data_IF_078354314191
#
_entry.id   IF_078354314191
#
_cell.length_a   1.000
_cell.length_b   1.000
_cell.length_c   1.000
_cell.angle_alpha   90.00
_cell.angle_beta   90.00
_cell.angle_gamma   90.00
#
_symmetry.space_group_name_H-M   'P 1'
#
loop_
_entity.id
_entity.type
_entity.pdbx_description
1 polymer ?
#
# COMPACT_ATOMS: atom_id res chain seq x y z
N UNK A 1 1.81 -9.63 -7.36
CA UNK A 1 2.25 -9.64 -6.21
C UNK A 1 2.05 -8.21 -5.45
N UNK A 2 1.04 -8.23 -4.67
CA UNK A 2 0.31 -7.60 -4.39
C UNK A 2 1.09 -6.42 -3.18
N UNK A 3 0.77 -5.09 -2.72
CA UNK A 3 1.83 -4.43 -2.19
C UNK A 3 2.28 -4.92 -0.58
N UNK A 4 1.12 -5.41 0.12
CA UNK A 4 0.49 -5.59 1.47
C UNK A 4 1.43 -7.14 1.99
N UNK A 5 1.61 -7.91 0.76
CA UNK A 5 2.53 -9.24 0.59
C UNK A 5 3.66 -9.06 0.58
N UNK A 6 4.57 -7.93 0.03
CA UNK A 6 5.83 -7.32 -0.04
C UNK A 6 5.87 -6.79 1.39
N UNK A 7 5.15 -6.07 2.05
CA UNK A 7 5.50 -5.56 3.35
C UNK A 7 5.56 -6.78 4.19
N UNK A 8 4.44 -7.20 4.33
CA UNK A 8 4.90 -8.38 5.26
C UNK A 8 6.35 -9.37 4.70
N UNK A 9 6.71 -9.43 3.90
CA UNK A 9 7.78 -10.23 4.00
C UNK A 9 9.01 -10.26 4.76
N UNK A 10 9.47 -8.85 4.70
CA UNK A 10 10.46 -8.44 5.53
C UNK A 10 10.17 -7.18 6.88
N UNK A 11 10.65 -7.19 8.29
CA UNK A 11 10.34 -6.07 8.97
C UNK A 11 10.74 -5.03 8.46
N UNK A 12 11.90 -5.28 7.77
CA UNK A 12 12.62 -3.71 7.60
C UNK A 12 12.15 -2.87 6.05
N UNK A 13 10.97 -3.44 5.58
CA UNK A 13 10.31 -2.81 3.94
C UNK A 13 9.34 -1.93 4.38
N UNK A 14 8.59 -1.77 5.45
CA UNK A 14 8.30 -0.72 5.91
C UNK A 14 8.87 0.42 6.09
N UNK A 15 9.78 0.42 7.36
CA UNK A 15 10.61 1.14 7.57
C UNK A 15 11.36 1.81 6.15
N UNK A 16 12.10 1.22 5.57
CA UNK A 16 13.00 1.54 4.18
C UNK A 16 11.84 2.30 3.36
N UNK A 17 10.65 1.84 3.16
CA UNK A 17 9.85 2.14 2.14
C UNK A 17 9.25 3.83 2.72
N UNK A 18 9.17 3.52 4.02
CA UNK A 18 8.55 4.84 4.76
C UNK A 18 9.53 5.80 4.64
N UNK A 19 10.96 5.79 4.37
CA UNK A 19 12.11 7.00 4.58
C UNK A 19 12.07 7.16 3.02
N UNK A 20 12.01 6.33 1.70
CA UNK A 20 12.14 6.21 0.67
C UNK A 20 11.33 7.29 0.29
N UNK A 21 9.81 7.17 0.43
CA UNK A 21 8.54 8.18 0.16
C UNK A 21 8.44 9.17 0.69
N UNK A 22 9.50 9.35 1.98
CA UNK A 22 9.17 10.80 2.63
C UNK A 22 7.96 10.80 3.79
N UNK A 23 7.38 10.05 3.91
CA UNK A 23 6.10 9.39 4.52
C UNK A 23 6.35 8.46 6.31
N UNK A 24 5.27 9.13 7.01
CA UNK A 24 5.39 8.18 8.14
C UNK A 24 5.31 6.78 8.14
N UNK A 25 5.80 5.86 9.28
CA UNK A 25 5.06 4.65 8.96
C UNK A 25 4.09 4.28 8.84
N UNK A 26 3.21 4.72 9.93
CA UNK A 26 2.04 4.79 10.02
C UNK A 26 1.04 5.36 8.47
N UNK A 27 1.83 5.65 7.48
CA UNK A 27 1.38 6.01 6.53
C UNK A 27 1.37 4.87 5.45
N UNK A 28 2.42 4.48 6.02
CA UNK A 28 2.75 3.52 4.73
C UNK A 28 2.33 2.15 5.18
N UNK A 29 1.82 1.88 6.68
CA UNK A 29 0.77 0.83 6.96
C UNK A 29 -0.51 0.88 6.25
N UNK A 30 -1.47 2.03 6.10
CA UNK A 30 -2.60 2.76 5.70
C UNK A 30 -2.62 2.11 3.96
N UNK A 31 -1.67 2.36 3.67
CA UNK A 31 -1.54 2.21 2.41
C UNK A 31 -1.63 0.65 1.41
N UNK A 32 -1.22 -0.17 2.90
CA UNK A 32 -1.10 -2.12 2.88
C UNK A 32 -3.01 -2.17 2.62
N UNK A 33 -3.65 -1.07 3.55
CA UNK A 33 -5.09 -1.07 3.35
C UNK A 33 -6.30 -0.43 2.60
N UNK A 34 -5.83 0.72 2.37
CA UNK A 34 -6.52 1.81 1.44
C UNK A 34 -6.19 2.05 0.23
N UNK A 35 -5.15 1.15 -0.40
CA UNK A 35 -4.43 1.19 -1.66
C UNK A 35 -3.20 2.30 -1.55
N UNK A 36 -1.94 1.84 -2.44
CA UNK A 36 -1.09 3.16 -2.65
C UNK A 36 -1.85 3.87 -3.74
N UNK A 37 -1.93 5.44 -2.74
CA UNK A 37 -2.13 6.90 -3.78
C UNK A 37 -1.30 7.20 -5.02
N UNK A 38 -2.37 7.12 -6.15
CA UNK A 38 -1.28 7.44 -7.39
C UNK A 38 -0.41 8.04 -7.11
N UNK A 39 0.05 9.09 -7.18
CA UNK A 39 1.20 9.97 -7.26
C UNK A 39 1.98 9.32 -6.19
N UNK A 40 2.25 8.12 -5.33
CA UNK A 40 3.35 7.34 -5.06
C UNK A 40 3.93 6.05 -5.59
N UNK A 41 2.56 5.31 -6.48
CA UNK A 41 2.80 4.17 -7.83
C UNK A 41 4.16 4.05 -8.21
N UNK A 42 4.69 4.98 -9.06
CA UNK A 42 5.42 5.18 -9.75
C UNK A 42 6.68 4.76 -8.63
N UNK A 43 6.85 5.68 -7.77
CA UNK A 43 8.17 5.35 -6.64
C UNK A 43 7.97 3.99 -5.74
N UNK A 44 6.89 3.73 -5.53
CA UNK A 44 6.82 2.24 -5.07
C UNK A 44 7.37 1.05 -6.30
N UNK A 45 6.89 1.04 -7.09
CA UNK A 45 7.37 0.27 -8.16
C UNK A 45 8.84 0.33 -8.61
N UNK A 46 9.46 1.39 -8.39
CA UNK A 46 11.02 1.90 -8.82
C UNK A 46 11.34 1.49 -7.28
N UNK A 47 11.14 1.67 -6.00
CA UNK A 47 11.98 0.90 -4.77
C UNK A 47 12.21 -0.78 -4.83
N UNK A 48 10.59 -1.18 -5.53
CA UNK A 48 10.56 -2.57 -5.49
C UNK A 48 11.04 -3.65 -6.98
N UNK A 49 12.14 -2.48 -7.35
CA UNK A 49 12.47 -3.17 -8.65
C UNK A 49 11.68 -3.88 -9.70
N UNK A 50 10.28 -3.21 -9.58
CA UNK A 50 8.86 -4.14 -10.18
C UNK A 50 8.22 -5.20 -9.36
N UNK A 51 8.92 -5.86 -8.22
CA UNK A 51 8.22 -6.87 -7.51
C UNK A 51 6.72 -6.27 -6.99
N UNK A 52 6.57 -5.22 -6.97
CA UNK A 52 5.27 -4.45 -6.81
C UNK A 52 4.67 -3.64 -8.26
N UNK A 53 3.77 -4.39 -9.60
CA UNK A 53 3.15 -3.58 -10.47
C UNK A 53 2.43 -2.05 -10.19
N UNK A 54 2.55 -1.23 -10.91
CA UNK A 54 1.35 -0.21 -11.29
C UNK A 54 0.01 -0.94 -11.64
N UNK A 55 -0.29 -2.26 -12.10
CA UNK A 55 -1.48 -2.75 -12.17
C UNK A 55 -2.13 -3.16 -11.02
N UNK A 56 -1.13 -3.96 -10.27
CA UNK A 56 -1.10 -4.45 -9.06
C UNK A 56 -1.96 -3.40 -8.16
N UNK A 57 -1.06 -2.16 -7.49
CA UNK A 57 -1.65 -1.24 -7.20
C UNK A 57 -2.70 -0.76 -7.11
N UNK A 58 -3.29 -0.18 -8.72
CA UNK A 58 -4.52 -0.03 -8.93
C UNK A 58 -5.55 -0.70 -8.51
N UNK A 59 -5.18 -2.49 -8.84
CA UNK A 59 -6.58 -3.02 -8.77
C UNK A 59 -6.44 -3.27 -7.19
N UNK A 60 -5.69 -3.11 -6.02
CA UNK A 60 -6.02 -3.02 -4.94
C UNK A 60 -6.60 -1.90 -4.48
N UNK A 61 -6.13 -0.48 -4.91
CA UNK A 61 -6.97 0.40 -4.98
C UNK A 61 -8.24 0.62 -5.54
N UNK A 62 -8.46 -0.02 -6.22
CA UNK A 62 -10.18 -0.08 -6.62
C UNK A 62 -10.98 -1.08 -5.86
N UNK A 63 -10.17 -1.86 -5.05
CA UNK A 63 -11.22 -2.93 -4.38
C UNK A 63 -11.18 -2.08 -3.15
N UNK A 64 -9.96 -1.32 -2.50
CA UNK A 64 -10.36 -0.59 -1.52
C UNK A 64 -11.70 -0.18 -1.04
N UNK A 65 -11.58 0.49 -2.05
CA UNK A 65 -12.56 2.22 -2.76
C UNK A 65 -14.05 0.92 -3.18
N UNK A 66 -14.33 0.16 -3.21
CA UNK A 66 -15.38 -0.67 -3.69
C UNK A 66 -16.15 -1.30 -2.64
N UNK A 67 -15.24 -1.68 -1.60
CA UNK A 67 -15.79 -2.15 -0.21
C UNK A 67 -16.66 -1.29 0.55
N UNK A 68 -17.66 -2.15 0.54
CA UNK A 68 -18.44 -1.41 1.55
C UNK A 68 -18.35 -0.63 2.67
N UNK A 69 -18.28 0.68 2.93
CA UNK A 69 -18.30 1.50 4.22
C UNK A 69 -18.41 0.47 4.97
N UNK A 70 -17.55 -0.23 5.77
CA UNK A 70 -17.88 -0.94 7.93
C UNK A 70 -19.04 -0.56 8.10
N UNK A 71 -20.16 -0.89 7.85
CA UNK A 71 -21.50 -0.89 8.72
C UNK A 71 -20.47 -0.73 10.61
N UNK A 72 -20.86 0.03 10.97
CA UNK A 72 -20.54 0.39 12.20
C UNK A 72 -21.78 0.13 13.09
N UNK A 73 -22.38 -0.74 13.22
CA UNK A 73 -23.42 -1.31 13.98
C UNK A 73 -22.91 -1.35 15.66
N UNK A 74 -23.48 0.18 16.13
CA UNK A 74 -23.57 0.36 17.30
C UNK A 74 -24.94 -0.16 17.79
N UNK A 75 -24.55 -1.20 18.48
CA UNK A 75 -25.52 -1.67 19.73
C UNK A 75 -25.29 -0.97 20.96
#
# INVERSE_FOLDING_TARGET
MNFKTWLGQERGRTKALSSHLGVSLARVSQMSGDGVPVHHMPAVRDFTSGEVSIEEMVEERASARSAPAKEVSHG
#
